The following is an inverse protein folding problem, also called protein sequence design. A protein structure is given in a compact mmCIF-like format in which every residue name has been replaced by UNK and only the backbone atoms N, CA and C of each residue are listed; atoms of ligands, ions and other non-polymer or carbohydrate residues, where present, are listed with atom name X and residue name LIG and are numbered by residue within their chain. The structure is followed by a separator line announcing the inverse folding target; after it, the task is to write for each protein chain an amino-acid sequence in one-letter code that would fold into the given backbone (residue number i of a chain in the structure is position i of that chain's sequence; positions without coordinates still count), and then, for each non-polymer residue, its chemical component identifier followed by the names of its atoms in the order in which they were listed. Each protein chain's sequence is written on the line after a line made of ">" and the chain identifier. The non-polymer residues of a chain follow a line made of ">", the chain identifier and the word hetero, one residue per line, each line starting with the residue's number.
data_IF_935495695992
#
_entry.id   IF_935495695992
#
_cell.length_a   1.000
_cell.length_b   1.000
_cell.length_c   1.000
_cell.angle_alpha   90.00
_cell.angle_beta   90.00
_cell.angle_gamma   90.00
#
_symmetry.space_group_name_H-M   'P 1'
#
loop_
_entity.id
_entity.type
_entity.pdbx_description
1 polymer ?
#
# COMPACT_ATOMS: atom_id res chain seq x y z
N UNK A 1 11.06 -39.27 7.50
CA UNK A 1 11.62 -38.20 7.02
C UNK A 1 11.23 -37.29 8.32
N UNK A 2 12.06 -36.94 9.24
CA UNK A 2 11.16 -36.20 10.08
C UNK A 2 10.92 -34.67 9.48
N UNK A 3 9.38 -34.15 10.24
CA UNK A 3 8.98 -32.86 9.40
C UNK A 3 10.10 -32.25 10.41
N UNK A 4 10.86 -31.30 9.27
CA UNK A 4 12.02 -30.32 9.69
C UNK A 4 10.93 -29.11 9.18
N UNK A 5 10.85 -28.18 10.22
CA UNK A 5 9.90 -26.46 10.00
C UNK A 5 11.60 -25.56 10.11
N UNK A 6 11.26 -24.52 9.15
CA UNK A 6 11.95 -23.28 9.53
C UNK A 6 11.53 -22.34 10.00
N UNK A 7 11.78 -21.21 10.83
CA UNK A 7 11.28 -19.82 11.15
C UNK A 7 11.67 -18.87 10.08
N UNK A 8 11.03 -18.17 10.19
CA UNK A 8 11.41 -16.73 9.63
C UNK A 8 10.98 -15.37 10.37
N UNK A 9 11.79 -14.89 10.71
CA UNK A 9 11.34 -13.55 11.53
C UNK A 9 11.31 -12.23 10.90
N UNK A 10 10.63 -11.42 10.19
CA UNK A 10 11.35 -10.35 9.42
C UNK A 10 10.54 -8.84 10.33
N UNK A 11 11.41 -7.57 10.50
CA UNK A 11 10.95 -6.85 10.36
C UNK A 11 10.86 -5.94 9.84
N UNK A 12 9.99 -4.51 9.48
CA UNK A 12 9.98 -3.81 8.55
C UNK A 12 9.57 -2.75 9.16
N UNK A 13 10.36 -0.81 9.20
CA UNK A 13 10.25 -0.04 9.62
C UNK A 13 9.89 0.94 8.77
N UNK A 14 8.36 1.65 9.08
CA UNK A 14 8.06 2.53 8.02
C UNK A 14 7.19 3.96 8.66
N UNK A 15 7.76 4.90 8.60
CA UNK A 15 7.27 5.94 9.25
C UNK A 15 7.69 5.96 10.72
N UNK A 16 6.07 6.13 11.27
CA UNK A 16 6.30 5.56 12.83
C UNK A 16 6.09 4.25 13.39
N UNK A 17 5.42 3.36 11.86
CA UNK A 17 4.57 2.25 12.53
C UNK A 17 6.10 1.25 12.28
N UNK A 18 6.10 0.31 12.93
CA UNK A 18 6.97 -1.21 13.27
C UNK A 18 5.92 -2.54 13.04
N UNK A 19 6.31 -3.05 11.65
CA UNK A 19 5.69 -4.19 10.89
C UNK A 19 6.73 -5.56 11.35
N UNK A 20 5.94 -6.49 12.52
CA UNK A 20 6.37 -7.57 12.49
C UNK A 20 5.99 -8.14 12.29
N UNK A 21 6.73 -9.43 11.59
CA UNK A 21 5.96 -10.65 10.66
C UNK A 21 7.20 -12.19 11.32
N UNK A 22 6.43 -13.29 11.40
CA UNK A 22 6.99 -14.32 11.95
C UNK A 22 5.69 -15.66 11.43
N UNK A 23 6.59 -16.36 10.79
CA UNK A 23 6.20 -17.74 10.01
C UNK A 23 6.98 -19.03 9.95
N UNK A 24 6.62 -19.96 10.66
CA UNK A 24 6.78 -21.36 10.46
C UNK A 24 6.37 -21.87 8.93
N UNK A 25 7.49 -22.43 8.77
CA UNK A 25 6.91 -23.43 7.18
C UNK A 25 7.81 -24.87 6.84
N UNK A 26 6.63 -25.68 6.12
CA UNK A 26 8.18 -26.29 6.41
C UNK A 26 9.30 -26.81 4.96
N UNK A 27 10.15 -27.47 5.97
CA UNK A 27 11.50 -26.82 4.70
C UNK A 27 11.17 -27.60 3.12
N UNK A 28 10.73 -28.32 2.88
CA UNK A 28 10.38 -28.65 1.30
C UNK A 28 9.53 -27.77 0.95
N UNK A 29 8.66 -26.58 1.29
CA UNK A 29 7.86 -25.67 0.87
C UNK A 29 8.91 -24.27 1.55
N UNK A 30 9.91 -24.19 1.37
CA UNK A 30 10.85 -23.09 1.79
C UNK A 30 10.96 -22.29 0.46
N UNK A 31 11.09 -22.40 -0.06
CA UNK A 31 11.20 -21.37 -1.66
C UNK A 31 10.11 -20.68 -1.58
N UNK A 32 8.76 -21.77 -1.81
CA UNK A 32 7.41 -21.16 -2.23
C UNK A 32 6.45 -20.65 -0.92
N UNK A 33 7.08 -20.55 0.43
CA UNK A 33 6.45 -19.65 1.59
C UNK A 33 7.49 -18.97 1.75
N UNK A 34 8.85 -18.33 1.77
CA UNK A 34 9.30 -16.93 1.16
C UNK A 34 8.35 -16.07 0.13
N UNK A 35 8.72 -16.82 -0.85
CA UNK A 35 8.33 -15.79 -1.87
C UNK A 35 6.52 -15.41 -1.85
N UNK A 36 5.43 -16.48 -0.88
CA UNK A 36 4.46 -15.67 -0.55
C UNK A 36 5.02 -14.66 0.67
N UNK A 37 5.86 -14.72 1.48
CA UNK A 37 6.05 -14.19 2.70
C UNK A 37 6.74 -12.54 2.25
N UNK A 38 7.14 -12.77 0.84
CA UNK A 38 7.87 -11.29 0.48
C UNK A 38 6.83 -10.53 0.10
N UNK A 39 5.83 -11.25 -0.79
CA UNK A 39 4.66 -10.90 -1.73
C UNK A 39 3.46 -10.21 -0.51
N UNK A 40 3.37 -10.88 0.60
CA UNK A 40 2.39 -10.55 1.86
C UNK A 40 2.95 -8.94 2.62
N UNK A 41 4.33 -9.17 2.48
CA UNK A 41 5.26 -7.84 3.49
C UNK A 41 5.49 -6.73 2.22
N UNK A 42 5.40 -7.65 0.66
CA UNK A 42 5.71 -6.31 0.11
C UNK A 42 4.34 -5.36 0.00
N UNK A 43 3.15 -6.33 -0.13
CA UNK A 43 1.84 -5.60 -0.35
C UNK A 43 1.02 -4.84 1.23
N UNK A 44 1.49 -5.15 2.24
CA UNK A 44 1.59 -4.24 3.33
C UNK A 44 2.48 -3.36 3.67
N UNK A 45 3.59 -3.53 3.69
CA UNK A 45 5.04 -2.08 2.91
C UNK A 45 4.03 -0.98 2.52
N UNK A 46 3.36 -1.76 1.74
CA UNK A 46 3.35 -0.22 0.37
C UNK A 46 2.16 -0.11 0.92
N UNK A 47 1.43 -0.90 1.58
CA UNK A 47 -0.10 0.03 2.47
C UNK A 47 -0.02 0.88 3.48
N UNK A 48 0.73 0.87 4.35
CA UNK A 48 1.23 1.21 5.47
C UNK A 48 2.04 2.77 5.13
N UNK A 49 2.98 2.56 3.89
CA UNK A 49 3.53 3.52 3.15
C UNK A 49 2.77 4.56 2.62
N UNK A 50 1.91 4.35 1.94
CA UNK A 50 0.96 4.99 0.86
C UNK A 50 0.10 5.99 2.44
N UNK A 51 -0.49 4.77 3.28
CA UNK A 51 -1.23 5.68 4.20
C UNK A 51 -0.57 7.02 5.48
N UNK A 52 0.33 6.52 5.36
CA UNK A 52 1.69 7.48 6.16
C UNK A 52 1.82 9.03 5.58
N UNK A 53 1.96 8.46 4.03
CA UNK A 53 2.38 9.81 2.89
C UNK A 53 0.59 10.68 3.25
N UNK A 54 -0.49 9.85 2.90
CA UNK A 54 -1.69 10.82 2.94
C UNK A 54 -1.85 11.35 4.21
N UNK A 55 -1.35 10.90 5.67
CA UNK A 55 -1.18 11.72 6.64
C UNK A 55 -0.29 13.19 6.57
N UNK A 56 0.79 12.76 5.94
CA UNK A 56 1.75 13.44 5.66
C UNK A 56 1.17 14.99 4.84
N UNK A 57 0.54 14.61 3.49
CA UNK A 57 -0.43 15.09 2.84
C UNK A 57 -1.10 16.28 3.68
N UNK A 58 -1.74 15.33 4.68
CA UNK A 58 -2.87 16.28 5.44
C UNK A 58 -2.28 17.23 6.71
N UNK A 59 -1.27 17.21 6.53
CA UNK A 59 -0.50 17.86 8.06
C UNK A 59 -0.22 19.27 6.89
N UNK A 60 -0.05 19.31 5.25
CA UNK A 60 1.11 20.12 4.87
C UNK A 60 -0.21 20.37 3.49
N UNK A 61 -1.44 20.48 4.01
CA UNK A 61 -2.50 20.86 3.27
C UNK A 61 -2.44 22.19 2.60
N UNK A 62 -2.01 22.81 1.41
CA UNK A 62 -2.15 23.98 0.80
C UNK A 62 -3.33 25.05 1.11
N UNK A 63 -2.52 26.32 1.30
CA UNK A 63 -4.00 27.35 1.44
C UNK A 63 -5.00 27.32 0.26
N UNK A 64 -6.40 27.35 1.12
CA UNK A 64 -7.50 27.40 0.07
C UNK A 64 -7.99 26.08 -0.12
N UNK A 65 -7.13 25.48 0.19
CA UNK A 65 -7.89 23.84 -0.18
C UNK A 65 -8.75 23.38 0.93
N UNK A 66 -9.67 22.65 0.84
CA UNK A 66 -11.15 22.19 1.46
C UNK A 66 -10.65 20.97 1.58
N UNK A 67 -11.08 20.18 2.68
CA UNK A 67 -11.52 18.88 2.64
C UNK A 67 -12.01 18.16 2.35
N UNK A 68 -12.95 17.55 2.32
CA UNK A 68 -14.40 16.93 1.07
C UNK A 68 -14.47 15.69 1.93
N UNK A 69 -13.44 14.98 2.55
CA UNK A 69 -13.48 13.40 3.85
C UNK A 69 -12.28 12.53 3.10
N UNK A 70 -12.50 11.14 2.48
CA UNK A 70 -11.94 10.41 1.68
C UNK A 70 -12.33 9.34 1.30
N UNK A 71 -12.17 9.20 -0.06
CA UNK A 71 -11.99 8.00 -0.97
C UNK A 71 -11.62 6.83 -0.75
N UNK A 72 -11.87 5.67 -0.95
CA UNK A 72 -11.37 4.18 -1.82
C UNK A 72 -10.16 4.20 -2.69
N UNK A 73 -9.16 3.60 -3.18
CA UNK A 73 -8.97 3.71 -4.33
C UNK A 73 -8.19 2.04 -4.40
N UNK A 74 -8.17 1.26 -5.55
CA UNK A 74 -7.66 0.24 -6.10
C UNK A 74 -6.70 0.15 -7.15
N UNK A 75 -5.53 0.15 -6.67
CA UNK A 75 -4.64 0.02 -7.82
C UNK A 75 -3.83 -1.41 -8.00
N UNK A 76 -3.34 -1.92 -9.58
CA UNK A 76 -2.39 -2.56 -9.22
C UNK A 76 -0.68 -2.05 -9.32
N UNK A 77 -0.01 -2.83 -8.19
CA UNK A 77 1.36 -2.79 -8.72
C UNK A 77 2.00 -3.69 -8.47
N UNK A 78 3.46 -3.75 -8.17
CA UNK A 78 4.42 -4.79 -8.54
C UNK A 78 4.13 -5.96 -7.31
N UNK A 79 3.55 -5.42 -6.13
CA UNK A 79 3.44 -6.39 -5.31
C UNK A 79 2.08 -6.72 -5.19
N UNK A 80 1.12 -6.67 -6.37
CA UNK A 80 -0.45 -6.99 -6.46
C UNK A 80 -1.28 -5.99 -6.35
N UNK A 81 -2.22 -6.34 -6.00
CA UNK A 81 -3.99 -5.41 -5.90
C UNK A 81 -3.30 -4.62 -4.71
N UNK A 82 -3.65 -3.69 -4.37
CA UNK A 82 -3.24 -2.69 -3.54
C UNK A 82 -4.39 -2.01 -3.23
N UNK A 83 -5.47 -1.89 -1.98
CA UNK A 83 -6.68 -1.26 -1.79
C UNK A 83 -6.15 -0.40 -0.50
N UNK A 84 -6.44 1.13 -1.15
CA UNK A 84 -5.97 2.31 -0.03
C UNK A 84 -7.00 3.36 0.05
N UNK A 85 -7.40 4.10 1.37
CA UNK A 85 -8.12 5.39 1.26
C UNK A 85 -6.96 6.49 1.11
N UNK A 86 -7.37 7.64 0.72
CA UNK A 86 -6.24 8.85 0.66
C UNK A 86 -8.00 9.95 0.74
N UNK A 87 -7.12 11.23 0.97
CA UNK A 87 -7.84 12.44 0.98
C UNK A 87 -8.41 13.15 -0.05
N UNK A 88 -9.05 13.76 -0.31
CA UNK A 88 -9.75 14.46 -1.40
C UNK A 88 -10.10 15.70 -0.77
N UNK A 89 -9.46 16.94 -1.75
CA UNK A 89 -9.74 18.47 -1.72
C UNK A 89 -10.50 19.18 -2.57
N UNK A 90 -10.99 20.09 -1.99
CA UNK A 90 -11.23 20.97 -3.24
C UNK A 90 -10.69 22.26 -3.35
N UNK A 91 -10.17 22.70 -4.59
CA UNK A 91 -9.53 23.85 -5.03
C UNK A 91 -10.27 24.66 -5.77
N UNK A 92 -10.09 26.18 -6.25
CA UNK A 92 -10.62 27.47 -6.77
C UNK A 92 -11.35 26.97 -8.10
N UNK A 93 -12.53 27.44 -8.45
CA UNK A 93 -13.33 26.77 -9.61
C UNK A 93 -13.77 24.91 -9.27
N UNK A 94 -13.94 24.97 -8.05
CA UNK A 94 -14.54 23.68 -7.59
C UNK A 94 -13.97 22.29 -7.68
N UNK A 95 -12.64 22.87 -8.30
CA UNK A 95 -11.57 21.69 -9.03
C UNK A 95 -11.05 20.40 -7.79
N UNK A 96 -11.69 19.66 -7.79
CA UNK A 96 -11.18 18.46 -7.42
C UNK A 96 -9.19 17.70 -6.71
N UNK A 97 -8.74 18.10 -6.12
CA UNK A 97 -7.75 17.73 -5.70
C UNK A 97 -7.26 16.31 -5.05
N UNK A 98 -6.29 15.16 -5.82
CA UNK A 98 -6.54 14.25 -5.24
C UNK A 98 -4.26 13.72 -5.24
N UNK A 99 -3.88 14.97 -3.82
CA UNK A 99 -2.62 14.18 -3.70
C UNK A 99 -2.10 12.98 -3.96
N UNK A 100 -2.43 11.76 -3.12
CA UNK A 100 -1.97 10.83 -2.94
C UNK A 100 -1.84 10.26 -4.65
N UNK A 101 -3.11 10.29 -5.36
CA UNK A 101 -3.31 9.89 -6.88
C UNK A 101 -2.45 10.64 -7.93
N UNK A 102 -1.73 11.98 -7.49
CA UNK A 102 -1.45 12.46 -8.03
C UNK A 102 0.45 12.64 -7.89
N UNK A 103 0.53 11.97 -6.59
CA UNK A 103 1.77 11.85 -6.47
C UNK A 103 2.00 10.20 -6.79
N UNK A 104 0.96 9.43 -7.35
CA UNK A 104 1.29 8.15 -7.75
C UNK A 104 1.47 7.88 -9.18
N UNK A 105 0.77 9.48 -9.80
CA UNK A 105 0.45 9.58 -11.20
C UNK A 105 -0.42 8.36 -11.77
N UNK A 106 -1.20 7.99 -10.68
CA UNK A 106 -2.05 7.21 -11.05
C UNK A 106 -3.70 7.90 -11.77
N UNK A 107 -4.31 7.81 -13.08
CA UNK A 107 -5.10 7.83 -13.94
C UNK A 107 -6.12 7.70 -13.33
N UNK A 108 -7.22 8.89 -13.72
CA UNK A 108 -8.60 8.50 -13.20
C UNK A 108 -9.56 7.14 -13.30
N UNK A 109 -9.40 6.64 -14.13
CA UNK A 109 -10.02 5.52 -14.85
C UNK A 109 -8.93 4.74 -15.17
N UNK A 110 -9.00 3.41 -14.90
CA UNK A 110 -7.53 2.21 -15.14
C UNK A 110 -8.54 1.31 -15.31
N UNK A 111 -8.85 0.80 -16.55
CA UNK A 111 -10.16 0.01 -16.71
C UNK A 111 -8.97 -1.49 -17.03
N UNK A 112 -8.83 -2.56 -15.89
CA UNK A 112 -7.55 -3.41 -16.22
C UNK A 112 -8.42 -4.45 -17.13
N UNK A 113 -9.09 -3.99 -18.51
CA UNK A 113 -9.75 -4.88 -19.57
C UNK A 113 -8.79 -5.16 -20.69
N UNK A 114 -7.82 -4.87 -20.61
CA UNK A 114 -6.24 -4.70 -22.29
C UNK A 114 -5.41 -5.86 -21.43
N UNK A 115 -5.65 -6.24 -20.18
CA UNK A 115 -4.78 -7.96 -19.91
C UNK A 115 -4.84 -8.84 -20.03
N UNK A 116 -5.22 -9.35 -20.96
CA UNK A 116 -5.49 -10.67 -21.10
C UNK A 116 -4.99 -11.52 -22.33
#
# INVERSE_FOLDING_TARGET
>A
MTEKHVEIGITVKINAEAIQYSRTMEMYEFESGISQVVQELGNKVLMTGLKGLDEEFRQCVPAGWRNMGTEERNILSSVGWIHYRRHIYLYEQDRRRKPLNELLEVERYGRDSQRV
#
